data_IF_216419457694
#
_entry.id   IF_216419457694
#
_cell.length_a   1.000
_cell.length_b   1.000
_cell.length_c   1.000
_cell.angle_alpha   90.00
_cell.angle_beta   90.00
_cell.angle_gamma   90.00
#
_symmetry.space_group_name_H-M   'P 1'
#
loop_
_entity.id
_entity.type
_entity.pdbx_description
1 polymer ?
#
# COMPACT_ATOMS: atom_id res chain seq x y z
N UNK A 1 -11.48 6.37 -32.02
CA UNK A 1 -11.69 5.95 -30.52
C UNK A 1 -12.07 5.21 -29.60
N UNK A 2 -12.92 4.06 -30.53
CA UNK A 2 -13.11 2.81 -29.68
C UNK A 2 -11.89 1.60 -29.14
N UNK A 3 -10.72 1.95 -29.95
CA UNK A 3 -9.04 0.73 -29.16
C UNK A 3 -8.88 1.94 -28.49
N UNK A 4 -8.83 3.14 -28.58
CA UNK A 4 -8.36 3.92 -27.26
C UNK A 4 -8.84 4.02 -25.65
N UNK A 5 -10.35 3.54 -26.21
CA UNK A 5 -10.88 3.39 -24.62
C UNK A 5 -10.73 1.80 -24.42
N UNK A 6 -10.19 1.32 -25.27
CA UNK A 6 -10.07 -0.65 -25.01
C UNK A 6 -8.48 -0.20 -23.93
N UNK A 7 -7.63 0.27 -24.37
CA UNK A 7 -6.58 0.33 -24.13
C UNK A 7 -6.40 1.31 -23.03
N UNK A 8 -6.90 2.49 -22.70
CA UNK A 8 -6.87 3.04 -21.41
C UNK A 8 -7.97 2.47 -20.18
N UNK A 9 -8.91 0.99 -20.48
CA UNK A 9 -9.65 0.36 -19.88
C UNK A 9 -8.11 -0.22 -18.96
N UNK A 10 -7.66 -1.18 -20.18
CA UNK A 10 -6.63 -1.70 -19.81
C UNK A 10 -5.34 -1.21 -18.78
N UNK A 11 -4.90 -0.38 -19.36
CA UNK A 11 -4.12 0.41 -18.12
C UNK A 11 -4.94 0.82 -16.81
N UNK A 12 -5.80 1.31 -17.21
CA UNK A 12 -6.58 1.65 -16.02
C UNK A 12 -6.34 0.67 -14.21
N UNK A 13 -7.14 -0.82 -15.35
CA UNK A 13 -6.56 -2.72 -14.65
C UNK A 13 -5.53 -2.42 -13.80
N UNK A 14 -4.52 -2.22 -14.97
CA UNK A 14 -3.15 -2.34 -14.30
C UNK A 14 -2.59 -1.80 -13.28
N UNK A 15 -3.26 -0.16 -13.29
CA UNK A 15 -2.53 0.53 -12.40
C UNK A 15 -3.50 0.34 -10.99
N UNK A 16 -4.97 -0.19 -10.75
CA UNK A 16 -5.24 -0.63 -9.42
C UNK A 16 -4.67 -1.90 -9.07
N UNK A 17 -4.16 -2.84 -9.87
CA UNK A 17 -3.28 -3.81 -9.43
C UNK A 17 -2.00 -3.29 -8.42
N UNK A 18 -1.16 -2.65 -9.28
CA UNK A 18 -0.55 -1.66 -8.92
C UNK A 18 -0.41 -1.12 -7.52
N UNK A 19 -1.54 -0.49 -7.28
CA UNK A 19 -2.11 0.06 -6.31
C UNK A 19 -2.77 -0.84 -5.09
N UNK A 20 -3.18 -1.90 -5.21
CA UNK A 20 -3.60 -2.98 -4.37
C UNK A 20 -2.31 -3.64 -4.31
N UNK A 21 -1.12 -4.03 -5.02
CA UNK A 21 0.20 -4.57 -4.93
C UNK A 21 1.02 -3.72 -3.68
N UNK A 22 0.94 -2.35 -4.22
CA UNK A 22 1.42 -1.28 -2.92
C UNK A 22 0.70 -1.32 -1.57
N UNK A 23 -0.78 -1.67 -2.00
CA UNK A 23 -1.23 -1.83 -0.16
C UNK A 23 -0.78 -3.18 0.29
N UNK A 24 -0.69 -3.93 0.17
CA UNK A 24 -0.44 -5.81 0.78
C UNK A 24 1.09 -5.32 1.17
N UNK A 25 2.13 -4.55 0.15
CA UNK A 25 3.36 -4.54 0.96
C UNK A 25 3.27 -3.60 2.35
N UNK A 26 2.80 -2.68 2.02
CA UNK A 26 2.44 -1.71 3.01
C UNK A 26 1.71 -2.42 4.47
N UNK A 27 0.88 -3.33 4.56
CA UNK A 27 0.15 -3.81 5.39
C UNK A 27 1.40 -5.15 5.96
N UNK A 28 2.10 -5.44 4.73
CA UNK A 28 2.99 -6.78 5.40
C UNK A 28 4.07 -6.00 6.38
N UNK A 29 4.61 -4.97 5.70
CA UNK A 29 5.38 -3.64 6.37
C UNK A 29 5.02 -3.19 7.68
N UNK A 30 3.68 -2.99 8.09
CA UNK A 30 3.37 -2.62 9.40
C UNK A 30 3.04 -4.22 10.00
N UNK A 31 2.34 -5.11 9.59
CA UNK A 31 2.61 -6.47 10.22
C UNK A 31 4.03 -6.71 10.83
N UNK A 32 5.04 -6.32 10.09
CA UNK A 32 6.46 -7.13 10.44
C UNK A 32 7.18 -6.18 11.65
N UNK A 33 6.48 -4.87 11.21
CA UNK A 33 6.43 -3.63 12.74
C UNK A 33 5.95 -3.93 14.02
N UNK A 34 4.59 -4.44 13.97
CA UNK A 34 3.95 -4.80 14.93
C UNK A 34 4.88 -5.98 16.07
N UNK A 35 5.12 -7.15 15.07
CA UNK A 35 5.84 -7.71 15.87
C UNK A 35 7.65 -7.68 16.38
N UNK A 36 8.23 -7.20 15.80
CA UNK A 36 8.97 -6.35 16.12
C UNK A 36 9.24 -6.02 17.77
N UNK A 37 7.85 -4.69 17.41
CA UNK A 37 7.17 -3.90 19.16
C UNK A 37 7.23 -5.10 20.43
N UNK A 38 6.51 -6.32 19.97
CA UNK A 38 5.92 -7.24 20.35
C UNK A 38 7.00 -7.73 20.97
N UNK A 39 7.87 -8.00 20.22
CA UNK A 39 9.53 -8.69 20.47
C UNK A 39 10.29 -7.59 21.44
N UNK A 40 10.88 -6.76 21.37
CA UNK A 40 11.02 -5.32 22.63
C UNK A 40 10.43 -5.04 23.39
N UNK A 41 8.95 -5.80 23.65
CA UNK A 41 8.15 -5.57 25.06
C UNK A 41 8.56 -6.73 25.44
N UNK A 42 8.58 -8.01 25.16
CA UNK A 42 9.27 -9.00 25.79
C UNK A 42 10.56 -9.02 26.34
N UNK A 43 11.48 -8.46 25.40
CA UNK A 43 12.54 -8.29 26.16
C UNK A 43 12.89 -6.87 27.40
N UNK A 44 12.25 -6.38 27.40
CA UNK A 44 11.89 -5.17 28.51
C UNK A 44 11.55 -5.85 29.36
N UNK A 45 10.76 -6.57 29.16
CA UNK A 45 9.60 -7.09 30.52
C UNK A 45 10.96 -8.53 31.15
N UNK A 46 11.81 -8.98 30.38
CA UNK A 46 12.51 -10.01 30.38
C UNK A 46 13.15 -9.27 31.30
N UNK A 47 14.56 -8.33 30.89
CA UNK A 47 15.07 -7.40 31.94
C UNK A 47 14.65 -6.92 32.92
N UNK A 48 13.74 -6.59 33.07
CA UNK A 48 12.92 -6.36 34.41
C UNK A 48 12.70 -7.19 35.24
N UNK A 49 12.16 -8.35 34.94
CA UNK A 49 12.56 -9.65 35.75
C UNK A 49 13.40 -9.65 36.47
N UNK A 50 15.02 -9.66 35.52
CA UNK A 50 16.40 -9.77 35.68
C UNK A 50 16.69 -8.71 37.27
N UNK A 51 16.55 -7.72 36.92
CA UNK A 51 16.44 -6.31 38.12
C UNK A 51 15.69 -7.09 39.01
N UNK A 52 14.64 -7.39 39.09
CA UNK A 52 13.72 -7.41 40.00
C UNK A 52 14.25 -8.42 41.03
N UNK A 53 14.96 -9.51 40.34
CA UNK A 53 15.47 -10.90 40.76
C UNK A 53 16.76 -10.51 41.40
N UNK A 54 17.76 -9.07 41.36
CA UNK A 54 18.55 -9.04 41.91
C UNK A 54 18.60 -7.93 42.90
N UNK A 55 17.13 -7.22 43.22
CA UNK A 55 16.91 -6.39 44.08
C UNK A 55 16.52 -6.90 45.17
N UNK A 56 15.66 -8.25 45.01
CA UNK A 56 14.74 -8.73 45.55
C UNK A 56 15.21 -10.17 46.51
N UNK A 57 16.30 -10.61 45.92
CA UNK A 57 17.14 -11.99 46.25
C UNK A 57 18.04 -11.87 47.08
N UNK A 58 18.53 -11.99 48.24
CA UNK A 58 19.53 -12.66 48.85
C UNK A 58 20.18 -13.53 47.66
N UNK A 59 21.53 -13.04 46.86
CA UNK A 59 22.21 -14.20 46.25
C UNK A 59 23.05 -14.82 46.60
N UNK A 60 22.69 -16.16 46.65
CA UNK A 60 23.22 -17.72 47.37
C UNK A 60 24.76 -17.67 46.83
N UNK A 61 24.46 -17.77 45.25
CA UNK A 61 25.80 -18.03 44.84
C UNK A 61 26.06 -17.24 43.69
N UNK A 62 27.88 -17.37 44.16
CA UNK A 62 28.40 -16.68 42.71
C UNK A 62 27.87 -16.56 41.18
N UNK A 63 27.76 -17.76 41.05
CA UNK A 63 27.19 -18.44 39.66
C UNK A 63 25.89 -18.45 39.14
N UNK A 64 25.27 -17.84 40.12
CA UNK A 64 24.06 -17.20 40.26
C UNK A 64 23.58 -15.78 39.61
N UNK A 65 24.68 -14.95 40.13
CA UNK A 65 24.94 -13.86 40.26
C UNK A 65 25.79 -13.41 38.91
N UNK A 66 26.78 -14.21 38.69
CA UNK A 66 27.19 -14.23 37.10
C UNK A 66 26.29 -14.32 36.29
N UNK A 67 25.56 -15.20 36.15
CA UNK A 67 24.44 -15.74 34.77
C UNK A 67 23.10 -14.54 34.82
N UNK A 68 22.49 -13.93 36.07
CA UNK A 68 21.83 -12.72 36.21
C UNK A 68 22.62 -11.41 35.51
N UNK A 69 24.12 -11.01 35.30
CA UNK A 69 24.59 -9.98 34.56
C UNK A 69 24.47 -10.70 33.12
N UNK A 70 24.88 -11.70 32.85
CA UNK A 70 25.18 -12.28 31.52
C UNK A 70 23.67 -12.11 30.57
N UNK A 71 22.78 -12.61 31.48
CA UNK A 71 21.35 -11.92 31.01
C UNK A 71 20.81 -10.71 30.79
N UNK A 72 21.70 -9.77 32.01
CA UNK A 72 21.20 -8.67 31.92
C UNK A 72 21.92 -7.46 30.71
N UNK A 73 22.88 -8.05 30.24
CA UNK A 73 23.53 -7.91 29.19
C UNK A 73 23.58 -7.93 27.99
N UNK A 74 23.05 -9.18 27.74
CA UNK A 74 22.38 -9.93 26.72
C UNK A 74 21.19 -8.93 26.17
N UNK A 75 20.44 -8.81 26.97
CA UNK A 75 18.80 -8.54 27.13
C UNK A 75 18.93 -6.50 26.21
N UNK A 76 20.26 -6.39 26.84
CA UNK A 76 20.39 -4.38 26.32
C UNK A 76 21.37 -5.10 24.73
N UNK A 77 22.19 -5.67 24.71
CA UNK A 77 22.60 -6.37 22.94
C UNK A 77 21.03 -6.44 22.23
N UNK A 78 20.30 -7.38 22.56
CA UNK A 78 19.19 -7.63 22.03
C UNK A 78 18.63 -6.61 21.81
N UNK A 79 17.84 -5.94 22.52
CA UNK A 79 17.06 -4.28 22.99
C UNK A 79 17.87 -3.19 21.50
N UNK A 80 19.19 -3.51 21.39
CA UNK A 80 19.98 -2.74 20.90
C UNK A 80 19.64 -2.92 19.09
N UNK A 81 20.04 -4.40 18.93
CA UNK A 81 19.52 -5.16 17.62
C UNK A 81 18.28 -4.61 17.32
N UNK A 82 17.39 -5.06 18.06
CA UNK A 82 15.77 -4.61 17.65
C UNK A 82 15.34 -3.30 17.27
N UNK A 83 16.16 -2.53 18.21
CA UNK A 83 16.15 -1.05 17.78
C UNK A 83 16.56 -1.08 16.56
N UNK A 84 17.57 -0.93 15.80
CA UNK A 84 18.59 -0.76 14.64
C UNK A 84 17.23 -1.79 13.68
N UNK A 85 16.66 -2.73 13.89
CA UNK A 85 15.23 -3.45 12.77
C UNK A 85 14.61 -2.73 12.78
N UNK A 86 13.96 -2.27 13.87
CA UNK A 86 12.29 -0.88 14.33
C UNK A 86 12.88 0.35 13.09
N UNK A 87 13.98 0.51 13.44
CA UNK A 87 14.18 1.81 12.74
C UNK A 87 14.61 1.59 11.03
N UNK A 88 14.84 0.61 10.96
CA UNK A 88 15.13 0.35 9.08
C UNK A 88 13.14 -0.30 9.07
N UNK A 89 12.68 -0.27 9.61
CA UNK A 89 11.75 -0.81 9.38
C UNK A 89 10.66 0.21 8.81
N UNK A 90 10.85 0.91 10.04
CA UNK A 90 9.81 2.77 9.73
C UNK A 90 10.54 3.51 8.64
N UNK A 91 11.77 3.04 8.26
CA UNK A 91 11.97 4.08 7.23
C UNK A 91 11.56 3.31 5.95
N UNK A 92 11.55 1.87 5.88
CA UNK A 92 11.43 1.21 4.85
C UNK A 92 9.78 1.52 4.45
N UNK A 93 8.64 1.42 6.12
CA UNK A 93 7.78 2.00 5.63
C UNK A 93 7.04 3.10 5.18
N UNK A 94 7.91 4.39 5.20
CA UNK A 94 7.98 5.79 4.80
C UNK A 94 7.96 5.72 3.63
N UNK A 95 9.31 4.39 2.73
CA UNK A 95 9.11 4.81 1.51
C UNK A 95 7.92 4.15 0.43
N UNK A 96 7.88 2.87 1.40
CA UNK A 96 6.24 1.98 1.09
C UNK A 96 5.17 3.21 0.79
N UNK A 97 5.19 4.01 1.78
CA UNK A 97 3.85 4.68 1.79
C UNK A 97 4.04 5.82 0.75
N UNK A 98 5.17 6.34 0.20
CA UNK A 98 5.10 7.14 -0.81
C UNK A 98 5.07 6.73 -2.43
N UNK A 99 5.27 5.33 -2.11
CA UNK A 99 5.13 4.88 -3.58
C UNK A 99 3.71 4.30 -3.65
N UNK A 100 2.84 4.29 -2.52
CA UNK A 100 1.38 3.86 -2.18
C UNK A 100 0.65 5.18 -2.94
N UNK A 101 1.27 6.64 -2.44
CA UNK A 101 0.81 7.58 -2.76
C UNK A 101 0.94 7.90 -4.28
N UNK A 102 2.16 7.56 -4.81
CA UNK A 102 2.20 7.66 -6.18
C UNK A 102 1.45 7.19 -7.09
N UNK A 103 1.22 5.59 -6.93
CA UNK A 103 0.31 4.56 -7.37
C UNK A 103 -0.98 5.24 -7.38
N UNK A 104 -1.38 5.42 -6.32
CA UNK A 104 -2.75 6.28 -5.83
C UNK A 104 -3.04 7.52 -7.07
N UNK A 105 -1.93 8.35 -7.15
CA UNK A 105 -1.79 9.72 -7.96
C UNK A 105 -2.05 8.78 -9.39
N UNK A 106 -1.27 8.03 -9.86
CA UNK A 106 -0.88 7.45 -11.63
C UNK A 106 -2.85 6.86 -11.33
N UNK A 107 -3.15 5.96 -10.93
CA UNK A 107 -4.49 5.69 -10.55
C UNK A 107 -5.16 6.15 -11.37
N UNK A 108 -5.42 7.44 -10.33
CA UNK A 108 -6.72 8.72 -10.45
C UNK A 108 -6.59 9.17 -11.60
N UNK A 109 -5.22 9.45 -12.23
CA UNK A 109 -4.90 9.77 -13.52
C UNK A 109 -5.60 8.73 -14.82
N UNK A 110 -4.94 7.98 -14.60
CA UNK A 110 -6.00 6.74 -15.76
C UNK A 110 -7.48 6.76 -15.84
N UNK A 111 -7.83 7.15 -14.53
CA UNK A 111 -9.55 6.78 -14.37
C UNK A 111 -9.72 8.03 -14.80
N UNK A 112 -9.56 9.09 -14.91
CA UNK A 112 -10.16 10.63 -15.11
C UNK A 112 -9.73 10.21 -16.89
N UNK A 113 -8.80 10.03 -17.38
CA UNK A 113 -8.53 9.60 -18.38
C UNK A 113 -9.08 8.85 -19.59
N UNK A 114 -9.40 7.73 -18.95
CA UNK A 114 -10.54 6.73 -19.46
C UNK A 114 -12.13 7.67 -19.45
N UNK A 115 -12.12 8.08 -18.72
CA UNK A 115 -13.79 8.60 -18.36
C UNK A 115 -13.84 9.62 -19.40
N UNK A 116 -12.79 10.63 -19.67
CA UNK A 116 -12.59 11.56 -20.91
C UNK A 116 -13.26 10.90 -22.19
N UNK A 117 -12.10 9.72 -22.94
CA UNK A 117 -12.16 9.10 -23.76
C UNK A 117 -13.04 8.49 -24.06
N UNK A 118 -14.13 8.42 -23.46
CA UNK A 118 -15.39 7.11 -23.33
C UNK A 118 -16.36 8.44 -23.28
N UNK A 119 -16.41 9.57 -22.61
CA UNK A 119 -17.57 11.02 -22.73
C UNK A 119 -17.50 10.82 -24.36
N UNK A 120 -16.31 11.41 -24.79
CA UNK A 120 -15.95 11.64 -26.23
C UNK A 120 -16.23 10.49 -27.31
N UNK A 121 -16.32 9.59 -27.01
CA UNK A 121 -16.40 8.47 -27.91
C UNK A 121 -18.38 8.41 -27.89
N UNK A 122 -18.68 8.82 -26.94
CA UNK A 122 -20.43 8.98 -26.36
C UNK A 122 -20.96 10.03 -27.65
N UNK A 123 -20.42 10.94 -27.38
CA UNK A 123 -20.58 12.65 -28.00
C UNK A 123 -20.58 11.81 -29.72
N UNK A 124 -19.25 11.39 -29.97
CA UNK A 124 -19.51 11.51 -31.43
C UNK A 124 -20.55 10.17 -31.86
N UNK A 125 -20.83 9.48 -31.18
CA UNK A 125 -21.75 8.13 -31.77
C UNK A 125 -23.00 8.87 -31.99
N UNK A 126 -23.39 10.09 -31.05
CA UNK A 126 -24.56 10.37 -30.83
C UNK A 126 -24.35 11.69 -32.14
N UNK A 127 -23.33 12.22 -32.50
CA UNK A 127 -23.37 13.19 -33.31
C UNK A 127 -23.69 12.83 -35.15
N UNK A 128 -22.92 11.39 -34.78
CA UNK A 128 -23.46 10.34 -36.06
C UNK A 128 -24.44 9.71 -35.72
N UNK A 129 -24.95 9.61 -35.33
CA UNK A 129 -26.74 9.00 -35.10
C UNK A 129 -27.50 9.77 -35.63
N UNK A 130 -27.30 11.38 -35.12
CA UNK A 130 -28.13 12.33 -35.56
C UNK A 130 -28.18 12.82 -37.46
N UNK A 131 -26.93 12.68 -37.50
CA UNK A 131 -26.21 12.62 -39.36
C UNK A 131 -27.12 12.15 -39.72
N UNK A 132 -26.93 10.56 -39.68
CA UNK A 132 -27.75 9.74 -40.29
C UNK A 132 -29.48 9.70 -39.72
N UNK A 133 -29.82 10.04 -38.89
CA UNK A 133 -31.52 10.22 -39.19
C UNK A 133 -31.76 11.41 -40.26
N UNK A 134 -30.80 12.59 -40.13
CA UNK A 134 -31.21 14.06 -40.69
C UNK A 134 -30.77 13.25 -42.62
N UNK A 135 -30.01 12.88 -42.72
CA UNK A 135 -30.02 12.16 -44.18
C UNK A 135 -31.05 10.61 -44.47
N UNK A 136 -31.70 10.34 -43.51
CA UNK A 136 -33.54 9.39 -43.61
C UNK A 136 -34.00 10.27 -44.21
N UNK A 137 -34.34 11.62 -43.51
CA UNK A 137 -35.35 12.49 -43.23
C UNK A 137 -35.31 12.87 -44.53
N UNK A 138 -34.24 13.67 -45.17
CA UNK A 138 -33.76 14.26 -46.53
C UNK A 138 -34.39 12.96 -47.25
N UNK A 139 -33.95 12.28 -47.59
CA UNK A 139 -34.13 11.30 -48.46
C UNK A 139 -35.46 10.24 -48.92
N UNK A 140 -36.52 10.70 -47.41
CA UNK A 140 -37.74 10.38 -47.20
C UNK A 140 -38.25 11.64 -48.02
N UNK A 141 -37.82 12.95 -47.54
CA UNK A 141 -38.86 14.22 -48.35
C UNK A 141 -37.98 14.09 -49.97
N UNK A 142 -37.17 13.54 -50.65
CA UNK A 142 -36.89 13.60 -51.68
C UNK A 142 -37.56 12.44 -52.75
N UNK A 143 -37.81 11.46 -51.87
CA UNK A 143 -38.98 10.16 -52.48
C UNK A 143 -40.69 10.77 -52.66
N UNK A 144 -40.89 11.54 -51.72
CA UNK A 144 -42.13 12.48 -51.84
C UNK A 144 -42.48 13.60 -52.85
N UNK A 145 -40.81 14.04 -53.46
CA UNK A 145 -41.65 15.06 -54.11
C UNK A 145 -41.06 14.81 -55.80
N UNK A 146 -40.80 13.17 -55.69
CA UNK A 146 -40.83 12.39 -56.75
C UNK A 146 -42.23 11.80 -57.40
#
# INVERSE_FOLDING_TARGET
>A
MRRRVKLLKFLTWYKTLQEEQAKIRVINCKNNLEKLLQEKNKVIIFRKNSYNMLEKKRLFNSEELKYILFQAEKSSEFEDILNKKIKMQKEELKNLLNFLEKAYKEKKLMETLKNKAQQLLSIESIKKFYREMDDLILLRIGRKNV
#
